data_IF_311432075730
#
_entry.id   IF_311432075730
#
_cell.length_a   1.000
_cell.length_b   1.000
_cell.length_c   1.000
_cell.angle_alpha   90.00
_cell.angle_beta   90.00
_cell.angle_gamma   90.00
#
_symmetry.space_group_name_H-M   'P 1'
#
loop_
_entity.id
_entity.type
_entity.pdbx_description
1 polymer ?
2 non-polymer ?
3 non-polymer ?
4 water ?
#
# COMPACT_ATOMS: atom_id res chain seq x y z
N UNK A 1 25.69 2.02 4.46
CA UNK A 1 24.33 1.58 4.88
C UNK A 1 23.67 2.71 5.69
N UNK A 2 22.61 3.29 5.14
CA UNK A 2 21.92 4.51 5.67
C UNK A 2 20.49 4.52 5.13
N UNK A 3 19.60 5.28 5.76
CA UNK A 3 18.21 5.47 5.27
C UNK A 3 18.08 6.88 4.71
N UNK A 4 17.17 7.02 3.75
CA UNK A 4 16.67 8.30 3.21
C UNK A 4 15.21 8.45 3.68
N UNK A 5 14.95 9.46 4.50
CA UNK A 5 13.63 9.71 5.16
C UNK A 5 12.88 10.81 4.38
N UNK A 6 11.70 10.48 3.84
CA UNK A 6 10.78 11.42 3.16
C UNK A 6 9.50 11.44 3.97
N UNK A 7 8.75 12.56 3.97
CA UNK A 7 7.42 12.56 4.58
C UNK A 7 6.49 11.64 3.77
N UNK A 8 5.42 11.18 4.41
CA UNK A 8 4.49 10.18 3.84
C UNK A 8 3.71 10.81 2.69
N UNK A 9 3.27 12.06 2.87
CA UNK A 9 2.42 12.78 1.90
C UNK A 9 2.74 14.28 1.85
N UNK A 10 2.37 14.91 0.73
CA UNK A 10 2.20 16.39 0.55
C UNK A 10 0.93 16.58 -0.28
N UNK A 11 0.28 17.73 -0.18
CA UNK A 11 -0.85 18.12 -1.05
C UNK A 11 -0.86 19.63 -1.25
N UNK A 12 -1.31 20.07 -2.43
CA UNK A 12 -1.56 21.49 -2.74
C UNK A 12 -2.61 21.57 -3.85
N UNK A 13 -3.14 22.77 -4.06
CA UNK A 13 -4.11 23.07 -5.15
C UNK A 13 -3.35 23.24 -6.46
N UNK A 14 -4.01 23.06 -7.62
CA UNK A 14 -3.35 23.31 -8.90
C UNK A 14 -2.69 24.70 -8.88
N UNK A 15 -1.53 24.84 -9.53
CA UNK A 15 -0.87 26.14 -9.75
C UNK A 15 0.07 26.51 -8.62
N UNK A 16 0.01 25.85 -7.45
CA UNK A 16 0.87 26.19 -6.30
C UNK A 16 2.18 25.41 -6.38
N UNK A 17 3.09 25.75 -5.47
CA UNK A 17 4.44 25.16 -5.33
C UNK A 17 4.43 24.22 -4.13
N UNK A 18 5.02 23.03 -4.30
CA UNK A 18 5.17 22.03 -3.21
C UNK A 18 6.63 21.58 -3.18
N UNK A 19 7.13 21.28 -1.98
CA UNK A 19 8.51 20.82 -1.74
C UNK A 19 8.46 19.45 -1.05
N UNK A 20 9.30 18.52 -1.50
CA UNK A 20 9.44 17.16 -0.92
C UNK A 20 10.89 17.02 -0.45
N UNK A 21 11.09 16.86 0.85
CA UNK A 21 12.40 16.69 1.54
C UNK A 21 12.76 15.22 1.60
N UNK A 22 14.06 14.94 1.67
CA UNK A 22 14.68 13.61 1.66
C UNK A 22 15.97 13.73 2.47
N UNK A 23 15.96 13.27 3.71
CA UNK A 23 17.04 13.48 4.71
C UNK A 23 17.84 12.18 4.83
N UNK A 24 19.16 12.27 4.63
CA UNK A 24 20.09 11.10 4.75
C UNK A 24 20.42 10.92 6.23
N UNK A 25 20.28 9.69 6.75
CA UNK A 25 20.32 9.31 8.19
C UNK A 25 21.74 9.35 8.76
N UNK A 26 22.74 8.92 7.98
CA UNK A 26 24.19 8.94 8.29
C UNK A 26 24.98 9.07 6.99
N UNK A 27 26.15 9.71 7.07
CA UNK A 27 26.92 10.10 5.88
C UNK A 27 26.47 11.47 5.38
N UNK A 28 27.21 12.05 4.44
CA UNK A 28 26.95 13.39 3.89
C UNK A 28 26.12 13.22 2.61
N UNK A 29 25.05 14.00 2.47
CA UNK A 29 24.11 13.96 1.32
C UNK A 29 24.90 14.27 0.04
N UNK A 30 25.98 15.04 0.16
CA UNK A 30 26.69 15.66 -1.01
C UNK A 30 27.72 14.67 -1.57
N UNK A 31 28.02 13.58 -0.84
CA UNK A 31 29.11 12.65 -1.18
C UNK A 31 28.64 11.64 -2.23
N UNK A 32 27.35 11.64 -2.58
CA UNK A 32 26.78 10.72 -3.61
C UNK A 32 25.59 11.39 -4.30
N UNK A 33 25.44 11.13 -5.59
CA UNK A 33 24.33 11.70 -6.39
C UNK A 33 22.97 11.22 -5.85
N UNK A 34 22.03 12.14 -5.80
CA UNK A 34 20.62 11.89 -5.42
C UNK A 34 19.76 11.95 -6.69
N UNK A 35 18.93 10.93 -6.91
CA UNK A 35 17.97 10.90 -8.03
C UNK A 35 16.57 11.03 -7.45
N UNK A 36 15.62 11.51 -8.26
CA UNK A 36 14.18 11.53 -7.95
C UNK A 36 13.37 10.77 -9.00
N UNK A 37 12.48 9.88 -8.57
CA UNK A 37 11.52 9.18 -9.46
C UNK A 37 10.06 9.55 -9.16
N UNK A 38 9.28 9.70 -10.22
CA UNK A 38 7.83 9.95 -10.20
C UNK A 38 7.13 8.67 -10.65
N UNK A 39 6.16 8.18 -9.87
CA UNK A 39 5.24 7.10 -10.34
C UNK A 39 3.80 7.53 -10.11
N UNK A 40 3.14 7.89 -11.21
CA UNK A 40 1.68 8.10 -11.27
C UNK A 40 1.01 6.77 -10.98
N UNK A 41 -0.15 6.77 -10.28
CA UNK A 41 -0.88 5.54 -9.99
C UNK A 41 -1.14 4.72 -11.26
N UNK A 42 -0.67 3.47 -11.25
CA UNK A 42 -0.85 2.49 -12.34
C UNK A 42 -0.05 2.86 -13.57
N UNK A 43 1.10 3.52 -13.39
CA UNK A 43 2.02 3.90 -14.48
C UNK A 43 3.42 3.38 -14.15
N UNK A 44 4.30 3.41 -15.14
CA UNK A 44 5.74 3.13 -15.00
C UNK A 44 6.40 4.32 -14.30
N UNK A 45 7.53 4.08 -13.60
CA UNK A 45 8.32 5.17 -13.03
C UNK A 45 9.03 5.96 -14.13
N UNK A 46 9.24 7.24 -13.85
CA UNK A 46 9.90 8.21 -14.76
C UNK A 46 10.97 8.91 -13.91
N UNK A 47 12.15 9.11 -14.47
CA UNK A 47 13.20 9.91 -13.77
C UNK A 47 12.88 11.39 -14.01
N UNK A 48 12.75 12.17 -12.94
CA UNK A 48 12.54 13.64 -13.11
C UNK A 48 13.82 14.41 -12.74
N UNK A 49 14.69 13.84 -11.93
CA UNK A 49 15.99 14.46 -11.53
C UNK A 49 17.03 13.38 -11.39
N UNK A 50 18.22 13.61 -11.94
CA UNK A 50 19.39 12.75 -11.65
C UNK A 50 20.53 13.70 -11.25
N UNK A 51 21.57 13.19 -10.62
CA UNK A 51 22.73 13.98 -10.12
C UNK A 51 22.22 15.25 -9.42
N UNK A 52 21.27 15.10 -8.49
CA UNK A 52 20.84 16.16 -7.53
C UNK A 52 19.89 17.18 -8.17
N UNK A 53 20.19 17.65 -9.37
CA UNK A 53 19.44 18.79 -9.98
C UNK A 53 19.37 18.74 -11.52
N UNK A 54 19.66 17.62 -12.17
CA UNK A 54 19.66 17.50 -13.66
C UNK A 54 18.33 16.91 -14.15
N UNK A 55 17.69 17.57 -15.11
CA UNK A 55 16.42 17.11 -15.70
C UNK A 55 16.75 16.39 -16.98
N UNK A 56 16.29 15.13 -17.12
CA UNK A 56 16.20 14.46 -18.41
C UNK A 56 15.42 15.27 -19.46
N UNK A 57 15.66 15.01 -20.74
CA UNK A 57 14.84 15.51 -21.87
C UNK A 57 13.37 15.22 -21.59
N UNK A 58 12.51 16.21 -21.76
CA UNK A 58 11.05 16.08 -21.68
C UNK A 58 10.51 16.47 -20.32
N UNK A 59 11.36 16.57 -19.31
CA UNK A 59 10.91 16.91 -17.93
C UNK A 59 10.88 18.43 -17.80
N UNK A 60 9.69 19.04 -17.65
CA UNK A 60 9.57 20.50 -17.67
C UNK A 60 10.36 21.15 -16.53
N UNK A 61 10.68 22.43 -16.71
CA UNK A 61 11.49 23.27 -15.79
C UNK A 61 10.78 23.42 -14.43
N UNK A 62 9.49 23.11 -14.36
CA UNK A 62 8.67 23.17 -13.12
C UNK A 62 9.27 22.26 -12.05
N UNK A 63 10.05 21.24 -12.44
CA UNK A 63 10.71 20.29 -11.51
C UNK A 63 12.14 20.77 -11.25
N UNK A 64 12.49 20.95 -9.97
CA UNK A 64 13.83 21.45 -9.56
C UNK A 64 14.34 20.63 -8.38
N UNK A 65 15.56 20.14 -8.48
CA UNK A 65 16.26 19.40 -7.42
C UNK A 65 17.21 20.33 -6.72
N UNK A 66 17.46 20.11 -5.43
CA UNK A 66 18.49 20.85 -4.67
C UNK A 66 19.01 19.96 -3.56
N UNK A 67 20.20 20.31 -3.06
CA UNK A 67 20.89 19.66 -1.92
C UNK A 67 21.08 20.72 -0.84
N UNK A 68 20.94 20.35 0.43
CA UNK A 68 21.25 21.24 1.59
C UNK A 68 22.19 20.47 2.52
N UNK A 69 23.47 20.84 2.48
CA UNK A 69 24.56 20.18 3.24
C UNK A 69 24.31 20.32 4.74
N UNK A 70 23.80 21.47 5.20
CA UNK A 70 23.67 21.77 6.64
C UNK A 70 22.57 20.86 7.24
N UNK A 71 21.47 20.65 6.51
CA UNK A 71 20.35 19.73 6.86
C UNK A 71 20.69 18.27 6.52
N UNK A 72 21.67 18.04 5.65
CA UNK A 72 21.99 16.70 5.10
C UNK A 72 20.79 16.17 4.33
N UNK A 73 20.14 17.04 3.55
CA UNK A 73 18.84 16.77 2.88
C UNK A 73 18.92 17.20 1.42
N UNK A 74 18.24 16.43 0.57
CA UNK A 74 17.87 16.77 -0.81
C UNK A 74 16.38 17.11 -0.84
N UNK A 75 15.97 17.93 -1.80
CA UNK A 75 14.60 18.45 -1.98
C UNK A 75 14.25 18.41 -3.46
N UNK A 76 12.99 18.07 -3.75
CA UNK A 76 12.40 18.18 -5.10
C UNK A 76 11.31 19.24 -4.99
N UNK A 77 11.39 20.29 -5.79
CA UNK A 77 10.38 21.38 -5.74
C UNK A 77 9.62 21.35 -7.05
N UNK A 78 8.29 21.37 -6.95
CA UNK A 78 7.39 21.41 -8.13
C UNK A 78 6.52 22.67 -8.00
N UNK A 79 6.66 23.59 -8.95
CA UNK A 79 5.90 24.86 -9.05
C UNK A 79 4.88 24.70 -10.18
N UNK A 80 3.87 25.56 -10.20
CA UNK A 80 2.80 25.52 -11.20
C UNK A 80 2.16 24.14 -11.24
N UNK A 81 1.84 23.58 -10.08
CA UNK A 81 1.33 22.18 -9.94
C UNK A 81 0.23 21.91 -10.97
N UNK A 82 0.32 20.78 -11.66
CA UNK A 82 -0.72 20.28 -12.58
C UNK A 82 -1.30 18.96 -12.05
N UNK A 83 -2.50 18.57 -12.49
CA UNK A 83 -3.15 17.33 -11.98
C UNK A 83 -2.27 16.12 -12.34
N UNK A 84 -1.53 16.18 -13.45
CA UNK A 84 -0.70 15.05 -13.94
C UNK A 84 0.55 14.90 -13.04
N UNK A 85 0.82 15.87 -12.14
CA UNK A 85 1.94 15.74 -11.17
C UNK A 85 1.55 14.84 -9.99
N UNK A 86 0.26 14.51 -9.82
CA UNK A 86 -0.23 13.58 -8.76
C UNK A 86 0.45 12.21 -8.94
N UNK A 87 1.30 11.82 -7.99
CA UNK A 87 2.18 10.62 -8.07
C UNK A 87 2.81 10.29 -6.73
N UNK A 88 3.46 9.12 -6.71
CA UNK A 88 4.45 8.78 -5.66
C UNK A 88 5.82 9.26 -6.15
N UNK A 89 6.54 9.97 -5.28
CA UNK A 89 7.89 10.50 -5.54
C UNK A 89 8.85 9.87 -4.56
N UNK A 90 9.89 9.23 -5.09
CA UNK A 90 10.97 8.56 -4.31
C UNK A 90 12.30 9.23 -4.63
N UNK A 91 13.12 9.51 -3.60
CA UNK A 91 14.57 9.83 -3.75
C UNK A 91 15.38 8.54 -3.61
N UNK A 92 16.54 8.44 -4.26
CA UNK A 92 17.54 7.37 -4.04
C UNK A 92 18.95 7.90 -4.22
N UNK A 93 19.88 7.25 -3.54
CA UNK A 93 21.32 7.53 -3.54
C UNK A 93 22.05 6.21 -3.30
N UNK A 94 23.34 6.30 -2.94
CA UNK A 94 24.29 5.18 -2.78
C UNK A 94 25.28 5.52 -1.67
N UNK A 95 26.05 4.52 -1.25
CA UNK A 95 27.37 4.60 -0.59
C UNK A 95 27.98 3.22 -0.78
N UNK A 96 29.31 3.09 -0.73
CA UNK A 96 30.01 1.79 -0.90
C UNK A 96 29.28 1.00 -1.99
N UNK A 97 28.67 -0.14 -1.63
CA UNK A 97 27.94 -1.05 -2.56
C UNK A 97 26.41 -0.88 -2.41
N UNK A 98 25.97 -0.27 -1.30
CA UNK A 98 24.53 -0.07 -0.97
C UNK A 98 23.87 0.94 -1.93
N UNK A 99 22.81 0.55 -2.62
CA UNK A 99 21.80 1.46 -3.23
C UNK A 99 20.68 1.70 -2.20
N UNK A 100 20.26 2.95 -2.01
CA UNK A 100 19.21 3.29 -1.00
C UNK A 100 18.09 4.08 -1.67
N UNK A 101 16.85 3.59 -1.57
CA UNK A 101 15.64 4.35 -1.95
C UNK A 101 15.01 4.88 -0.66
N UNK A 102 14.38 6.05 -0.76
CA UNK A 102 13.47 6.55 0.29
C UNK A 102 12.14 5.82 0.22
N UNK A 103 11.31 6.04 1.24
CA UNK A 103 10.06 5.30 1.48
C UNK A 103 8.93 5.76 0.58
N UNK A 104 9.08 6.91 -0.08
CA UNK A 104 8.10 7.48 -1.03
C UNK A 104 7.23 8.56 -0.40
N UNK A 105 6.90 9.58 -1.17
CA UNK A 105 5.96 10.65 -0.80
C UNK A 105 4.80 10.65 -1.79
N UNK A 106 3.58 10.43 -1.30
CA UNK A 106 2.35 10.63 -2.11
C UNK A 106 2.08 12.13 -2.22
N UNK A 107 2.11 12.68 -3.44
CA UNK A 107 1.68 14.07 -3.71
C UNK A 107 0.26 14.04 -4.29
N UNK A 108 -0.67 14.70 -3.62
CA UNK A 108 -2.06 14.84 -4.12
C UNK A 108 -2.21 16.27 -4.60
N UNK A 109 -2.68 16.43 -5.82
CA UNK A 109 -3.17 17.73 -6.35
C UNK A 109 -4.66 17.78 -6.00
N UNK A 110 -5.01 18.58 -5.00
CA UNK A 110 -6.31 18.47 -4.30
C UNK A 110 -7.43 18.58 -5.34
N UNK A 111 -8.36 17.62 -5.35
CA UNK A 111 -9.54 17.55 -6.25
C UNK A 111 -10.83 17.81 -5.50
N UNK A 112 -10.76 17.95 -4.17
CA UNK A 112 -11.90 18.22 -3.29
C UNK A 112 -11.33 18.69 -1.94
N UNK A 113 -12.14 19.15 -0.99
CA UNK A 113 -11.58 19.62 0.28
C UNK A 113 -10.90 18.50 1.10
N UNK A 114 -9.85 18.87 1.83
CA UNK A 114 -9.18 17.98 2.81
C UNK A 114 -10.18 17.58 3.91
N UNK A 115 -10.13 16.33 4.38
CA UNK A 115 -11.02 15.76 5.44
C UNK A 115 -10.20 14.82 6.30
N UNK A 116 -10.14 15.11 7.60
CA UNK A 116 -9.37 14.29 8.56
C UNK A 116 -10.18 13.02 8.82
N UNK A 117 -9.53 11.84 8.95
CA UNK A 117 -10.29 10.60 9.12
C UNK A 117 -10.94 10.42 10.51
N UNK A 118 -12.05 9.69 10.56
CA UNK A 118 -12.58 9.05 11.79
C UNK A 118 -11.78 7.77 11.99
N UNK A 119 -11.12 7.67 13.14
CA UNK A 119 -10.37 6.44 13.55
C UNK A 119 -11.11 5.81 14.73
N UNK A 120 -11.57 4.58 14.51
CA UNK A 120 -12.22 3.71 15.53
C UNK A 120 -11.41 2.40 15.63
N UNK A 121 -10.96 2.07 16.84
CA UNK A 121 -10.21 0.83 17.16
C UNK A 121 -11.14 -0.16 17.88
N UNK A 122 -11.27 -1.37 17.37
CA UNK A 122 -12.11 -2.44 17.94
C UNK A 122 -11.23 -3.49 18.61
N UNK A 123 -11.48 -3.84 19.89
CA UNK A 123 -10.79 -4.95 20.53
C UNK A 123 -11.41 -6.28 20.09
N UNK A 124 -10.80 -7.44 20.45
CA UNK A 124 -11.28 -8.71 19.92
C UNK A 124 -12.72 -8.95 20.38
N UNK A 125 -13.58 -9.44 19.47
CA UNK A 125 -14.96 -9.90 19.79
C UNK A 125 -14.88 -11.23 20.53
N UNK A 126 -15.92 -11.54 21.31
CA UNK A 126 -16.12 -12.84 21.98
C UNK A 126 -16.10 -13.99 20.97
N UNK A 127 -16.76 -13.84 19.83
CA UNK A 127 -16.86 -15.01 18.92
C UNK A 127 -15.43 -15.42 18.56
N UNK A 128 -14.54 -14.49 18.18
CA UNK A 128 -13.22 -14.87 17.60
C UNK A 128 -12.29 -15.38 18.71
N UNK A 129 -12.44 -14.91 19.95
CA UNK A 129 -11.60 -15.38 21.10
C UNK A 129 -11.81 -16.88 21.34
N UNK A 130 -13.04 -17.36 21.21
CA UNK A 130 -13.37 -18.80 21.37
C UNK A 130 -12.69 -19.59 20.24
N UNK A 131 -12.34 -18.96 19.12
CA UNK A 131 -11.59 -19.57 17.99
C UNK A 131 -10.10 -19.27 18.10
N UNK A 132 -9.60 -18.85 19.27
CA UNK A 132 -8.15 -18.58 19.48
C UNK A 132 -7.65 -17.49 18.51
N UNK A 133 -8.48 -16.49 18.24
CA UNK A 133 -8.15 -15.30 17.42
C UNK A 133 -8.44 -14.06 18.26
N UNK A 134 -7.49 -13.13 18.30
CA UNK A 134 -7.63 -11.84 19.00
C UNK A 134 -7.39 -10.69 18.02
N UNK A 135 -7.83 -10.83 16.77
CA UNK A 135 -7.58 -9.83 15.72
C UNK A 135 -8.20 -8.51 16.15
N UNK A 136 -7.42 -7.41 16.05
CA UNK A 136 -7.88 -6.03 16.31
C UNK A 136 -8.18 -5.37 14.95
N UNK A 137 -9.17 -4.47 14.88
CA UNK A 137 -9.43 -3.68 13.65
C UNK A 137 -9.37 -2.20 13.97
N UNK A 138 -8.63 -1.48 13.14
CA UNK A 138 -8.54 -0.02 13.10
C UNK A 138 -9.30 0.45 11.87
N UNK A 139 -10.48 1.03 12.06
CA UNK A 139 -11.33 1.53 10.95
C UNK A 139 -11.08 3.03 10.77
N UNK A 140 -10.81 3.40 9.51
CA UNK A 140 -10.39 4.76 9.06
C UNK A 140 -11.34 5.17 7.92
N UNK A 141 -12.23 6.12 8.18
CA UNK A 141 -13.30 6.53 7.24
C UNK A 141 -13.26 8.05 7.05
N UNK A 142 -13.92 8.52 5.98
CA UNK A 142 -14.30 9.93 5.67
C UNK A 142 -13.06 10.82 5.49
N UNK A 143 -12.01 10.34 4.79
CA UNK A 143 -10.76 11.13 4.67
C UNK A 143 -10.42 11.48 3.22
N UNK A 144 -9.73 12.62 3.09
CA UNK A 144 -9.13 13.08 1.81
C UNK A 144 -7.96 14.02 2.09
N UNK A 145 -6.81 13.89 1.37
CA UNK A 145 -6.59 12.86 0.34
C UNK A 145 -6.61 11.40 0.82
N UNK A 146 -6.65 10.48 -0.13
CA UNK A 146 -6.83 9.04 0.09
C UNK A 146 -5.50 8.35 0.34
N UNK A 147 -4.66 8.92 1.18
CA UNK A 147 -3.36 8.37 1.59
C UNK A 147 -3.23 8.46 3.11
N UNK A 148 -2.91 7.34 3.75
CA UNK A 148 -2.72 7.19 5.21
C UNK A 148 -1.53 6.25 5.43
N UNK A 149 -0.91 6.39 6.59
CA UNK A 149 0.14 5.50 7.12
C UNK A 149 -0.37 4.99 8.47
N UNK A 150 -0.27 3.68 8.70
CA UNK A 150 -0.76 3.03 9.94
C UNK A 150 0.41 2.37 10.65
N UNK A 151 0.54 2.62 11.95
CA UNK A 151 1.54 1.98 12.85
C UNK A 151 0.79 1.43 14.07
N UNK A 152 1.20 0.24 14.53
CA UNK A 152 0.64 -0.43 15.72
C UNK A 152 1.71 -0.49 16.81
N UNK A 153 1.29 -0.35 18.07
CA UNK A 153 2.12 -0.52 19.29
C UNK A 153 1.53 -1.65 20.16
N UNK A 154 2.38 -2.51 20.71
CA UNK A 154 2.09 -3.36 21.89
C UNK A 154 2.70 -2.68 23.12
N UNK A 155 1.89 -2.22 24.06
CA UNK A 155 2.36 -1.27 25.12
C UNK A 155 2.99 -0.05 24.43
N UNK A 156 4.30 0.17 24.54
CA UNK A 156 5.04 1.31 23.92
C UNK A 156 5.80 0.88 22.67
N UNK A 157 5.98 -0.41 22.44
CA UNK A 157 6.90 -0.95 21.41
C UNK A 157 6.19 -1.08 20.08
N UNK A 158 6.82 -0.64 18.97
CA UNK A 158 6.28 -0.90 17.64
C UNK A 158 5.98 -2.39 17.42
N UNK A 159 5.00 -2.69 16.55
CA UNK A 159 4.63 -4.06 16.08
C UNK A 159 4.67 -4.05 14.55
N UNK A 160 5.42 -4.96 13.92
CA UNK A 160 5.37 -5.16 12.44
C UNK A 160 4.64 -6.48 12.12
N UNK A 161 4.86 -7.52 12.93
CA UNK A 161 4.23 -8.85 12.81
C UNK A 161 2.70 -8.75 12.79
N UNK A 162 2.05 -9.28 11.74
CA UNK A 162 0.59 -9.59 11.71
C UNK A 162 -0.27 -8.41 11.27
N UNK A 163 0.33 -7.36 10.72
CA UNK A 163 -0.34 -6.09 10.31
C UNK A 163 -0.71 -6.20 8.83
N UNK A 164 -2.00 -6.03 8.51
CA UNK A 164 -2.48 -5.81 7.12
C UNK A 164 -3.32 -4.52 7.08
N UNK A 165 -3.17 -3.74 6.01
CA UNK A 165 -3.88 -2.46 5.79
C UNK A 165 -4.43 -2.45 4.36
N UNK A 166 -5.70 -2.08 4.18
CA UNK A 166 -6.35 -2.09 2.84
C UNK A 166 -5.91 -0.84 2.07
N UNK A 167 -5.96 -0.93 0.75
CA UNK A 167 -5.79 0.24 -0.15
C UNK A 167 -7.01 1.11 0.06
N UNK A 168 -6.87 2.43 0.34
CA UNK A 168 -8.02 3.31 0.47
C UNK A 168 -8.93 3.30 -0.75
N UNK A 169 -10.20 3.42 -0.45
CA UNK A 169 -11.38 3.11 -1.28
C UNK A 169 -12.32 4.32 -1.21
N UNK A 170 -12.75 4.87 -2.34
CA UNK A 170 -13.76 5.96 -2.41
C UNK A 170 -15.10 5.39 -2.02
N UNK A 171 -15.78 6.02 -1.06
CA UNK A 171 -17.08 5.57 -0.53
C UNK A 171 -18.14 6.49 -1.14
N UNK A 172 -19.41 6.31 -0.79
CA UNK A 172 -20.56 6.91 -1.51
C UNK A 172 -20.58 8.42 -1.27
N UNK A 173 -19.94 8.88 -0.20
CA UNK A 173 -19.87 10.32 0.11
C UNK A 173 -18.64 10.96 -0.57
N UNK A 174 -17.92 10.18 -1.40
CA UNK A 174 -16.79 10.63 -2.25
C UNK A 174 -15.51 10.84 -1.41
N UNK A 175 -15.46 10.37 -0.17
CA UNK A 175 -14.23 10.36 0.66
C UNK A 175 -13.76 8.92 0.80
N UNK A 176 -12.51 8.74 1.23
CA UNK A 176 -11.85 7.42 1.30
C UNK A 176 -12.07 6.77 2.66
N UNK A 177 -12.10 5.44 2.63
CA UNK A 177 -12.13 4.54 3.81
C UNK A 177 -11.11 3.42 3.61
N UNK A 178 -10.54 2.97 4.72
CA UNK A 178 -9.60 1.82 4.80
C UNK A 178 -9.68 1.23 6.21
N UNK A 179 -9.21 -0.02 6.34
CA UNK A 179 -9.04 -0.74 7.62
C UNK A 179 -7.60 -1.21 7.73
N UNK A 180 -7.09 -1.21 8.95
CA UNK A 180 -5.88 -1.94 9.35
C UNK A 180 -6.27 -2.95 10.43
N UNK A 181 -5.84 -4.19 10.28
CA UNK A 181 -6.12 -5.25 11.28
C UNK A 181 -4.80 -5.91 11.69
N UNK A 182 -4.72 -6.28 12.97
CA UNK A 182 -3.56 -6.91 13.61
C UNK A 182 -3.96 -8.32 14.07
N UNK A 183 -3.40 -9.36 13.47
CA UNK A 183 -3.79 -10.77 13.73
C UNK A 183 -3.05 -11.27 14.96
N UNK A 184 -3.59 -11.04 16.15
CA UNK A 184 -3.03 -11.53 17.44
C UNK A 184 -3.68 -12.85 17.83
N UNK A 185 -2.97 -13.66 18.63
CA UNK A 185 -3.53 -14.76 19.45
C UNK A 185 -4.05 -14.16 20.75
N UNK A 186 -5.10 -14.75 21.36
CA UNK A 186 -5.56 -14.31 22.70
C UNK A 186 -4.42 -14.21 23.72
N UNK A 187 -3.44 -15.11 23.64
CA UNK A 187 -2.20 -15.17 24.48
C UNK A 187 -1.45 -13.84 24.39
N UNK A 188 -1.04 -13.45 23.17
CA UNK A 188 -0.34 -12.17 22.88
C UNK A 188 -1.16 -10.98 23.38
N UNK A 189 -2.48 -11.00 23.14
CA UNK A 189 -3.42 -9.91 23.48
C UNK A 189 -3.45 -9.70 25.01
N UNK A 190 -3.54 -10.79 25.77
CA UNK A 190 -3.73 -10.71 27.25
C UNK A 190 -2.38 -10.46 27.93
N UNK A 191 -1.27 -10.71 27.22
CA UNK A 191 0.12 -10.59 27.73
C UNK A 191 0.61 -9.14 27.71
N UNK A 192 -0.18 -8.17 27.23
CA UNK A 192 0.15 -6.72 27.17
C UNK A 192 -0.92 -5.93 27.92
N UNK A 193 -0.60 -4.73 28.43
CA UNK A 193 -1.58 -3.87 29.15
C UNK A 193 -2.49 -3.18 28.15
N UNK A 194 -2.02 -2.97 26.91
CA UNK A 194 -2.77 -2.24 25.85
C UNK A 194 -2.13 -2.48 24.48
N UNK A 195 -2.91 -2.24 23.43
CA UNK A 195 -2.41 -2.07 22.06
C UNK A 195 -2.92 -0.73 21.53
N UNK A 196 -2.18 -0.15 20.58
CA UNK A 196 -2.49 1.15 19.94
C UNK A 196 -2.41 1.03 18.42
N UNK A 197 -3.23 1.83 17.75
CA UNK A 197 -3.27 2.06 16.29
C UNK A 197 -2.92 3.53 16.05
N UNK A 198 -1.87 3.82 15.32
CA UNK A 198 -1.46 5.21 14.99
C UNK A 198 -1.80 5.44 13.52
N UNK A 199 -2.66 6.40 13.23
CA UNK A 199 -3.00 6.79 11.84
C UNK A 199 -2.41 8.16 11.57
N UNK A 200 -1.54 8.26 10.55
CA UNK A 200 -0.92 9.52 10.08
C UNK A 200 -1.57 9.89 8.74
N UNK A 201 -2.08 11.13 8.62
CA UNK A 201 -2.78 11.68 7.42
C UNK A 201 -2.46 13.17 7.32
N UNK A 202 -1.95 13.59 6.15
CA UNK A 202 -1.56 15.01 5.90
C UNK A 202 -0.68 15.46 7.07
N UNK A 203 0.31 14.63 7.43
CA UNK A 203 1.33 14.87 8.47
C UNK A 203 0.74 15.11 9.85
N UNK A 204 -0.53 14.78 10.04
CA UNK A 204 -1.25 14.81 11.35
C UNK A 204 -1.44 13.37 11.84
N UNK A 205 -1.09 13.08 13.10
CA UNK A 205 -1.07 11.72 13.68
C UNK A 205 -2.05 11.65 14.85
N UNK A 206 -2.96 10.67 14.74
CA UNK A 206 -3.99 10.27 15.75
C UNK A 206 -3.63 8.87 16.26
N UNK A 207 -3.77 8.65 17.57
CA UNK A 207 -3.48 7.35 18.25
C UNK A 207 -4.72 6.90 19.01
N UNK A 208 -5.16 5.66 18.80
CA UNK A 208 -6.29 5.04 19.56
C UNK A 208 -5.76 3.81 20.30
N UNK A 209 -6.29 3.56 21.50
CA UNK A 209 -5.76 2.50 22.40
C UNK A 209 -6.92 1.67 22.97
N UNK A 210 -6.69 0.37 23.12
CA UNK A 210 -7.62 -0.58 23.78
C UNK A 210 -6.81 -1.50 24.70
N UNK A 211 -7.39 -1.85 25.85
CA UNK A 211 -6.83 -2.79 26.85
C UNK A 211 -7.71 -4.05 26.90
N UNK A 212 -7.16 -5.23 27.23
CA UNK A 212 -8.01 -6.36 27.60
C UNK A 212 -8.89 -6.01 28.81
N UNK A 213 -10.14 -6.47 28.79
CA UNK A 213 -11.11 -6.38 29.91
C UNK A 213 -11.48 -7.82 30.33
N UNK A 214 -12.74 -8.09 30.66
CA UNK A 214 -13.26 -9.46 30.93
C UNK A 214 -14.68 -9.58 30.36
N UNK A 215 -15.66 -8.96 31.04
CA UNK A 215 -17.12 -8.99 30.72
C UNK A 215 -17.49 -10.30 30.01
N UNK B 1 19.94 9.09 -25.49
CA UNK B 1 18.46 8.93 -25.41
C UNK B 1 18.07 7.58 -26.04
N UNK B 2 17.63 6.63 -25.22
CA UNK B 2 17.03 5.33 -25.64
C UNK B 2 15.81 5.02 -24.78
N UNK B 3 15.06 4.03 -25.23
CA UNK B 3 13.84 3.52 -24.55
C UNK B 3 13.99 2.02 -24.31
N UNK B 4 13.24 1.51 -23.34
CA UNK B 4 13.11 0.07 -23.03
C UNK B 4 11.66 -0.34 -23.25
N UNK B 5 11.42 -1.36 -24.06
CA UNK B 5 10.03 -1.76 -24.42
C UNK B 5 9.80 -3.19 -23.89
N UNK B 6 8.78 -3.36 -23.06
CA UNK B 6 8.37 -4.63 -22.43
C UNK B 6 6.96 -4.95 -22.93
N UNK B 7 6.54 -6.22 -22.96
CA UNK B 7 5.11 -6.55 -23.10
C UNK B 7 4.26 -5.82 -22.05
N UNK B 8 3.04 -5.41 -22.42
CA UNK B 8 2.07 -4.80 -21.49
C UNK B 8 1.56 -5.89 -20.52
N UNK B 9 1.42 -7.13 -21.00
CA UNK B 9 0.95 -8.26 -20.16
C UNK B 9 1.51 -9.60 -20.63
N UNK B 10 1.69 -10.49 -19.66
CA UNK B 10 1.94 -11.95 -19.82
C UNK B 10 1.06 -12.64 -18.77
N UNK B 11 0.37 -13.71 -19.17
CA UNK B 11 -0.35 -14.64 -18.28
C UNK B 11 0.23 -16.04 -18.43
N UNK B 12 0.40 -16.76 -17.32
CA UNK B 12 0.90 -18.16 -17.30
C UNK B 12 0.34 -18.87 -16.06
N UNK B 13 0.36 -20.20 -16.08
CA UNK B 13 -0.22 -21.10 -15.04
C UNK B 13 0.86 -21.44 -14.01
N UNK B 14 0.45 -21.80 -12.77
CA UNK B 14 1.40 -22.15 -11.72
C UNK B 14 2.35 -23.29 -12.11
N UNK B 15 3.59 -23.25 -11.60
CA UNK B 15 4.61 -24.30 -11.82
C UNK B 15 5.30 -24.17 -13.18
N UNK B 16 4.82 -23.30 -14.05
CA UNK B 16 5.37 -23.15 -15.42
C UNK B 16 6.37 -21.98 -15.42
N UNK B 17 7.16 -21.89 -16.49
CA UNK B 17 8.20 -20.85 -16.67
C UNK B 17 7.60 -19.72 -17.51
N UNK B 18 7.80 -18.48 -17.08
CA UNK B 18 7.38 -17.26 -17.83
C UNK B 18 8.62 -16.38 -18.07
N UNK B 19 8.73 -15.81 -19.26
CA UNK B 19 9.82 -14.89 -19.65
C UNK B 19 9.19 -13.52 -19.87
N UNK B 20 9.92 -12.46 -19.50
CA UNK B 20 9.55 -11.05 -19.78
C UNK B 20 10.74 -10.38 -20.44
N UNK B 21 10.58 -10.01 -21.72
CA UNK B 21 11.58 -9.32 -22.57
C UNK B 21 11.56 -7.81 -22.26
N UNK B 22 12.70 -7.17 -22.52
CA UNK B 22 12.90 -5.72 -22.33
C UNK B 22 13.88 -5.26 -23.40
N UNK B 23 13.33 -4.70 -24.49
CA UNK B 23 14.08 -4.32 -25.71
C UNK B 23 14.64 -2.90 -25.54
N UNK B 24 15.93 -2.72 -25.78
CA UNK B 24 16.59 -1.39 -25.80
C UNK B 24 16.54 -0.83 -27.23
N UNK B 25 16.06 0.41 -27.39
CA UNK B 25 15.64 1.02 -28.68
C UNK B 25 16.86 1.52 -29.48
N UNK B 26 17.94 1.96 -28.82
CA UNK B 26 19.20 2.33 -29.49
C UNK B 26 20.39 2.07 -28.55
N UNK B 27 21.58 1.88 -29.15
CA UNK B 27 22.82 1.47 -28.47
C UNK B 27 22.76 -0.01 -28.11
N UNK B 28 23.78 -0.51 -27.42
CA UNK B 28 23.90 -1.95 -27.09
C UNK B 28 23.37 -2.18 -25.68
N UNK B 29 22.61 -3.25 -25.51
CA UNK B 29 22.04 -3.70 -24.21
C UNK B 29 23.16 -3.91 -23.18
N UNK B 30 24.33 -4.40 -23.61
CA UNK B 30 25.48 -4.80 -22.75
C UNK B 30 26.31 -3.59 -22.27
N UNK B 31 26.03 -2.37 -22.73
CA UNK B 31 26.86 -1.19 -22.40
C UNK B 31 26.42 -0.60 -21.06
N UNK B 32 25.24 -0.92 -20.55
CA UNK B 32 24.86 -0.54 -19.17
C UNK B 32 24.15 -1.71 -18.50
N UNK B 33 24.22 -1.74 -17.18
CA UNK B 33 23.52 -2.76 -16.37
C UNK B 33 22.02 -2.55 -16.48
N UNK B 34 21.28 -3.64 -16.27
CA UNK B 34 19.80 -3.72 -16.30
C UNK B 34 19.34 -4.19 -14.92
N UNK B 35 18.42 -3.45 -14.29
CA UNK B 35 17.71 -3.88 -13.06
C UNK B 35 16.29 -4.34 -13.46
N UNK B 36 15.69 -5.19 -12.63
CA UNK B 36 14.24 -5.53 -12.65
C UNK B 36 13.63 -5.27 -11.28
N UNK B 37 12.47 -4.60 -11.27
CA UNK B 37 11.66 -4.35 -10.07
C UNK B 37 10.33 -5.07 -10.19
N UNK B 38 9.80 -5.48 -9.04
CA UNK B 38 8.47 -6.09 -8.86
C UNK B 38 7.64 -5.13 -8.02
N UNK B 39 6.40 -4.88 -8.41
CA UNK B 39 5.47 -4.01 -7.62
C UNK B 39 4.11 -4.68 -7.52
N UNK B 40 3.68 -4.93 -6.28
CA UNK B 40 2.33 -5.39 -5.92
C UNK B 40 1.45 -4.15 -5.87
N UNK B 41 0.16 -4.22 -6.28
CA UNK B 41 -0.71 -3.05 -6.26
C UNK B 41 -0.85 -2.61 -4.80
N UNK B 42 -0.63 -1.32 -4.53
CA UNK B 42 -0.69 -0.74 -3.17
C UNK B 42 0.70 -0.39 -2.65
N UNK B 43 1.70 -1.24 -2.93
CA UNK B 43 3.02 -1.23 -2.27
C UNK B 43 4.07 -0.51 -3.12
N UNK B 44 5.16 -0.10 -2.45
CA UNK B 44 6.42 0.36 -3.08
C UNK B 44 6.99 -0.81 -3.87
N UNK B 45 7.73 -0.54 -4.96
CA UNK B 45 8.47 -1.58 -5.68
C UNK B 45 9.60 -2.18 -4.85
N UNK B 46 10.06 -3.32 -5.33
CA UNK B 46 11.13 -4.15 -4.72
C UNK B 46 12.11 -4.52 -5.85
N UNK B 47 13.41 -4.56 -5.56
CA UNK B 47 14.43 -4.98 -6.54
C UNK B 47 14.44 -6.50 -6.59
N UNK B 48 14.30 -7.10 -7.77
CA UNK B 48 14.41 -8.58 -7.91
C UNK B 48 15.73 -8.95 -8.60
N UNK B 49 16.22 -8.12 -9.51
CA UNK B 49 17.54 -8.29 -10.18
C UNK B 49 18.24 -6.93 -10.26
N UNK B 50 19.55 -6.94 -9.97
CA UNK B 50 20.49 -5.85 -10.35
C UNK B 50 21.66 -6.48 -11.13
N UNK B 51 22.43 -5.64 -11.80
CA UNK B 51 23.60 -5.99 -12.64
C UNK B 51 23.25 -7.17 -13.57
N UNK B 52 22.09 -7.12 -14.22
CA UNK B 52 21.64 -8.04 -15.30
C UNK B 52 21.08 -9.34 -14.71
N UNK B 53 21.78 -9.97 -13.75
CA UNK B 53 21.45 -11.34 -13.29
C UNK B 53 21.64 -11.57 -11.77
N UNK B 54 21.87 -10.52 -10.97
CA UNK B 54 22.12 -10.66 -9.51
C UNK B 54 20.81 -10.48 -8.75
N UNK B 55 20.51 -11.39 -7.83
CA UNK B 55 19.37 -11.31 -6.89
C UNK B 55 19.84 -10.72 -5.57
N UNK B 56 19.15 -9.68 -5.05
CA UNK B 56 19.33 -9.24 -3.67
C UNK B 56 18.86 -10.30 -2.65
N UNK B 57 19.10 -10.03 -1.36
CA UNK B 57 18.93 -10.97 -0.22
C UNK B 57 17.54 -11.65 -0.18
N UNK B 58 16.42 -10.95 -0.34
CA UNK B 58 15.11 -11.57 -0.04
C UNK B 58 14.57 -12.50 -1.14
N UNK B 59 15.17 -12.50 -2.33
CA UNK B 59 14.47 -12.81 -3.62
C UNK B 59 14.60 -14.28 -3.96
N UNK B 60 13.48 -15.00 -4.13
CA UNK B 60 13.53 -16.39 -4.58
C UNK B 60 14.47 -16.59 -5.77
N UNK B 61 15.15 -17.73 -5.79
CA UNK B 61 16.09 -18.14 -6.86
C UNK B 61 15.30 -18.61 -8.09
N UNK B 62 13.97 -18.56 -8.05
CA UNK B 62 13.10 -18.80 -9.22
C UNK B 62 13.21 -17.60 -10.17
N UNK B 63 13.73 -16.47 -9.68
CA UNK B 63 13.92 -15.23 -10.49
C UNK B 63 15.33 -15.22 -11.07
N UNK B 64 15.43 -15.18 -12.39
CA UNK B 64 16.70 -15.14 -13.14
C UNK B 64 16.64 -14.06 -14.22
N UNK B 65 17.65 -13.20 -14.28
CA UNK B 65 17.82 -12.19 -15.32
C UNK B 65 18.85 -12.64 -16.35
N UNK B 66 18.73 -12.17 -17.59
CA UNK B 66 19.66 -12.52 -18.67
C UNK B 66 19.74 -11.39 -19.69
N UNK B 67 20.81 -11.39 -20.48
CA UNK B 67 21.08 -10.40 -21.57
C UNK B 67 21.17 -11.21 -22.88
N UNK B 68 20.50 -10.77 -23.93
CA UNK B 68 20.69 -11.30 -25.30
C UNK B 68 21.23 -10.17 -26.19
N UNK B 69 22.51 -10.24 -26.57
CA UNK B 69 23.22 -9.15 -27.29
C UNK B 69 22.67 -8.96 -28.70
N UNK B 70 22.32 -10.04 -29.41
CA UNK B 70 21.89 -9.98 -30.83
C UNK B 70 20.56 -9.21 -30.93
N UNK B 71 19.56 -9.52 -30.09
CA UNK B 71 18.26 -8.81 -30.04
C UNK B 71 18.34 -7.51 -29.21
N UNK B 72 19.47 -7.22 -28.57
CA UNK B 72 19.65 -6.00 -27.75
C UNK B 72 18.54 -5.94 -26.70
N UNK B 73 18.34 -7.04 -25.98
CA UNK B 73 17.27 -7.19 -24.98
C UNK B 73 17.81 -7.88 -23.71
N UNK B 74 17.17 -7.53 -22.59
CA UNK B 74 17.24 -8.19 -21.27
C UNK B 74 16.00 -9.02 -21.05
N UNK B 75 16.11 -10.10 -20.29
CA UNK B 75 14.96 -10.98 -19.97
C UNK B 75 14.93 -11.26 -18.46
N UNK B 76 13.72 -11.31 -17.90
CA UNK B 76 13.45 -11.86 -16.56
C UNK B 76 12.68 -13.17 -16.75
N UNK B 77 13.22 -14.25 -16.20
CA UNK B 77 12.67 -15.62 -16.32
C UNK B 77 12.28 -16.07 -14.91
N UNK B 78 10.99 -16.34 -14.71
CA UNK B 78 10.44 -16.88 -13.43
C UNK B 78 10.04 -18.33 -13.66
N UNK B 79 10.74 -19.26 -13.01
CA UNK B 79 10.47 -20.72 -13.08
C UNK B 79 9.55 -21.12 -11.92
N UNK B 80 8.79 -22.21 -12.08
CA UNK B 80 7.86 -22.67 -11.03
C UNK B 80 6.98 -21.53 -10.54
N UNK B 81 6.35 -20.80 -11.46
CA UNK B 81 5.40 -19.69 -11.17
C UNK B 81 4.55 -20.01 -9.93
N UNK B 82 4.57 -19.11 -8.95
CA UNK B 82 3.66 -19.15 -7.78
C UNK B 82 2.69 -17.97 -7.93
N UNK B 83 1.52 -18.08 -7.31
CA UNK B 83 0.48 -17.01 -7.34
C UNK B 83 1.05 -15.74 -6.70
N UNK B 84 2.01 -15.86 -5.77
CA UNK B 84 2.66 -14.70 -5.10
C UNK B 84 3.47 -13.86 -6.10
N UNK B 85 3.80 -14.42 -7.27
CA UNK B 85 4.61 -13.75 -8.32
C UNK B 85 3.74 -12.81 -9.18
N UNK B 86 2.41 -12.89 -9.06
CA UNK B 86 1.46 -11.97 -9.73
C UNK B 86 1.71 -10.54 -9.24
N UNK B 87 2.03 -9.63 -10.17
CA UNK B 87 2.59 -8.28 -9.90
C UNK B 87 2.92 -7.58 -11.22
N UNK B 88 3.32 -6.33 -11.13
CA UNK B 88 3.95 -5.57 -12.25
C UNK B 88 5.48 -5.68 -12.15
N UNK B 89 6.13 -5.78 -13.32
CA UNK B 89 7.60 -5.96 -13.44
C UNK B 89 8.12 -4.89 -14.39
N UNK B 90 9.12 -4.13 -13.94
CA UNK B 90 9.78 -3.03 -14.69
C UNK B 90 11.28 -3.37 -14.81
N UNK B 91 11.81 -3.25 -16.04
CA UNK B 91 13.25 -3.31 -16.30
C UNK B 91 13.79 -1.87 -16.26
N UNK B 92 15.06 -1.69 -16.00
CA UNK B 92 15.63 -0.34 -15.85
C UNK B 92 17.10 -0.39 -16.26
N UNK B 93 17.55 0.61 -16.99
CA UNK B 93 18.98 0.78 -17.36
C UNK B 93 19.36 2.25 -17.22
N UNK B 94 20.55 2.62 -17.70
CA UNK B 94 21.21 3.95 -17.53
C UNK B 94 21.63 4.46 -18.90
N UNK B 95 21.55 5.79 -19.10
CA UNK B 95 21.95 6.49 -20.35
C UNK B 95 23.00 7.56 -20.03
N UNK B 96 23.61 7.52 -18.83
CA UNK B 96 24.57 8.53 -18.33
C UNK B 96 23.88 9.90 -18.20
N UNK B 97 23.05 10.26 -19.19
CA UNK B 97 22.12 11.43 -19.19
C UNK B 97 20.68 10.97 -18.88
N UNK B 98 20.49 9.78 -18.25
CA UNK B 98 19.20 9.39 -17.62
C UNK B 98 19.22 7.99 -16.97
N UNK B 99 18.26 7.75 -16.08
CA UNK B 99 17.78 6.43 -15.61
C UNK B 99 16.50 6.10 -16.39
N UNK B 100 16.54 5.05 -17.20
CA UNK B 100 15.44 4.66 -18.14
C UNK B 100 14.70 3.44 -17.56
N UNK B 101 13.38 3.50 -17.54
CA UNK B 101 12.49 2.40 -17.11
C UNK B 101 11.73 1.90 -18.34
N UNK B 102 11.46 0.60 -18.40
CA UNK B 102 10.46 0.06 -19.34
C UNK B 102 9.06 0.48 -18.94
N UNK B 103 8.07 0.17 -19.80
CA UNK B 103 6.67 0.54 -19.59
C UNK B 103 6.01 -0.28 -18.50
N UNK B 104 6.58 -1.42 -18.11
CA UNK B 104 5.95 -2.33 -17.16
C UNK B 104 5.26 -3.47 -17.89
N UNK B 105 5.35 -4.67 -17.35
CA UNK B 105 4.59 -5.87 -17.74
C UNK B 105 3.75 -6.30 -16.54
N UNK B 106 2.44 -6.39 -16.71
CA UNK B 106 1.50 -7.01 -15.73
C UNK B 106 1.55 -8.54 -15.88
N UNK B 107 2.06 -9.25 -14.87
CA UNK B 107 2.07 -10.72 -14.85
C UNK B 107 0.83 -11.26 -14.10
N UNK B 108 -0.05 -11.93 -14.84
CA UNK B 108 -1.23 -12.66 -14.33
C UNK B 108 -0.80 -14.11 -14.12
N UNK B 109 -1.02 -14.65 -12.93
CA UNK B 109 -0.88 -16.11 -12.67
C UNK B 109 -2.30 -16.69 -12.60
N UNK B 110 -2.60 -17.57 -13.55
CA UNK B 110 -3.95 -18.13 -13.81
C UNK B 110 -4.22 -19.28 -12.83
N UNK B 111 -5.48 -19.67 -12.71
CA UNK B 111 -5.94 -20.82 -11.90
C UNK B 111 -5.56 -20.67 -10.45
N UNK B 112 -5.75 -19.49 -9.86
CA UNK B 112 -5.55 -19.31 -8.40
C UNK B 112 -6.68 -20.04 -7.69
N UNK B 113 -6.38 -20.82 -6.63
CA UNK B 113 -7.43 -21.53 -5.89
C UNK B 113 -8.43 -20.55 -5.24
N UNK B 114 -9.67 -20.98 -5.13
CA UNK B 114 -10.74 -20.28 -4.39
C UNK B 114 -10.38 -20.34 -2.91
N UNK B 115 -10.76 -19.30 -2.17
CA UNK B 115 -10.60 -19.24 -0.69
C UNK B 115 -11.80 -18.47 -0.13
N UNK B 116 -12.61 -19.14 0.69
CA UNK B 116 -13.76 -18.53 1.40
C UNK B 116 -13.21 -17.49 2.38
N UNK B 117 -13.94 -16.37 2.58
CA UNK B 117 -13.47 -15.33 3.50
C UNK B 117 -13.59 -15.75 4.97
N UNK B 118 -12.55 -15.42 5.75
CA UNK B 118 -12.66 -15.25 7.22
C UNK B 118 -13.51 -14.00 7.50
N UNK B 119 -14.59 -14.14 8.27
CA UNK B 119 -15.49 -13.01 8.62
C UNK B 119 -15.48 -12.80 10.13
N UNK B 120 -15.26 -11.56 10.58
CA UNK B 120 -15.30 -11.20 12.01
C UNK B 120 -16.10 -9.92 12.20
N UNK B 121 -17.12 -9.97 13.04
CA UNK B 121 -18.05 -8.84 13.29
C UNK B 121 -17.73 -8.26 14.66
N UNK B 122 -17.51 -6.96 14.75
CA UNK B 122 -17.14 -6.26 16.01
C UNK B 122 -18.28 -5.35 16.43
N UNK B 123 -18.75 -5.44 17.69
CA UNK B 123 -19.73 -4.49 18.19
C UNK B 123 -19.07 -3.13 18.41
N UNK B 124 -19.83 -2.09 18.80
CA UNK B 124 -19.27 -0.77 19.11
C UNK B 124 -18.21 -0.82 20.23
N UNK B 125 -17.10 -0.11 20.07
CA UNK B 125 -16.09 0.13 21.14
C UNK B 125 -16.70 1.03 22.23
N UNK B 126 -16.26 0.85 23.47
CA UNK B 126 -16.52 1.74 24.64
C UNK B 126 -16.28 3.21 24.27
N UNK B 127 -15.10 3.47 23.70
CA UNK B 127 -14.60 4.83 23.36
C UNK B 127 -15.61 5.46 22.39
N UNK B 128 -16.09 4.74 21.37
CA UNK B 128 -16.96 5.38 20.35
C UNK B 128 -18.33 5.67 20.99
N UNK B 129 -18.81 4.79 21.85
CA UNK B 129 -20.11 4.96 22.54
C UNK B 129 -20.05 6.17 23.47
N UNK B 130 -18.88 6.45 24.07
CA UNK B 130 -18.65 7.62 24.95
C UNK B 130 -18.70 8.89 24.09
N UNK B 131 -18.28 8.81 22.84
CA UNK B 131 -18.35 9.94 21.88
C UNK B 131 -19.66 9.89 21.06
N UNK B 132 -20.69 9.20 21.55
CA UNK B 132 -22.02 9.13 20.90
C UNK B 132 -21.97 8.53 19.49
N UNK B 133 -21.12 7.55 19.23
CA UNK B 133 -21.09 6.79 17.94
C UNK B 133 -21.21 5.30 18.26
N UNK B 134 -21.93 4.55 17.42
CA UNK B 134 -22.03 3.08 17.56
C UNK B 134 -21.81 2.42 16.19
N UNK B 135 -20.70 2.76 15.52
CA UNK B 135 -20.29 2.12 14.25
C UNK B 135 -19.86 0.66 14.50
N UNK B 136 -20.39 -0.28 13.68
CA UNK B 136 -20.05 -1.73 13.69
C UNK B 136 -19.14 -1.99 12.51
N UNK B 137 -18.20 -2.92 12.64
CA UNK B 137 -17.29 -3.28 11.52
C UNK B 137 -17.25 -4.80 11.38
N UNK B 138 -17.27 -5.24 10.11
CA UNK B 138 -17.21 -6.64 9.64
C UNK B 138 -15.94 -6.73 8.78
N UNK B 139 -14.88 -7.29 9.36
CA UNK B 139 -13.62 -7.58 8.64
C UNK B 139 -13.83 -8.83 7.79
N UNK B 140 -13.40 -8.77 6.55
CA UNK B 140 -13.59 -9.86 5.56
C UNK B 140 -12.21 -10.10 4.94
N UNK B 141 -11.54 -11.19 5.26
CA UNK B 141 -10.13 -11.36 4.82
C UNK B 141 -9.90 -12.73 4.18
N UNK B 142 -8.74 -12.86 3.51
CA UNK B 142 -8.16 -14.12 3.01
C UNK B 142 -9.05 -14.74 1.93
N UNK B 143 -9.77 -13.93 1.15
CA UNK B 143 -10.72 -14.46 0.14
C UNK B 143 -10.13 -14.33 -1.25
N UNK B 144 -10.55 -15.24 -2.12
CA UNK B 144 -10.23 -15.19 -3.57
C UNK B 144 -11.28 -15.97 -4.35
N UNK B 145 -11.77 -15.48 -5.53
CA UNK B 145 -11.39 -14.18 -6.08
C UNK B 145 -11.95 -12.97 -5.30
N UNK B 146 -11.60 -11.75 -5.73
CA UNK B 146 -11.69 -10.53 -4.91
C UNK B 146 -13.01 -9.77 -5.04
N UNK B 147 -14.14 -10.47 -5.06
CA UNK B 147 -15.47 -9.83 -5.04
C UNK B 147 -16.34 -10.52 -3.98
N UNK B 148 -17.05 -9.71 -3.19
CA UNK B 148 -18.03 -10.19 -2.19
C UNK B 148 -19.27 -9.32 -2.27
N UNK B 149 -20.41 -9.87 -1.85
CA UNK B 149 -21.65 -9.11 -1.58
C UNK B 149 -21.86 -9.17 -0.07
N UNK B 150 -22.11 -8.01 0.54
CA UNK B 150 -22.31 -7.87 2.00
C UNK B 150 -23.70 -7.29 2.17
N UNK B 151 -24.52 -7.95 2.96
CA UNK B 151 -25.86 -7.47 3.38
C UNK B 151 -25.85 -7.43 4.92
N UNK B 152 -26.49 -6.43 5.54
CA UNK B 152 -26.58 -6.29 7.01
C UNK B 152 -28.02 -6.49 7.48
N UNK B 153 -28.19 -6.92 8.74
CA UNK B 153 -29.51 -7.14 9.36
C UNK B 153 -29.57 -6.48 10.74
N UNK B 154 -30.70 -5.84 11.00
CA UNK B 154 -31.12 -5.35 12.33
C UNK B 154 -32.20 -6.32 12.82
N UNK B 155 -31.96 -6.97 13.96
CA UNK B 155 -32.68 -8.21 14.32
C UNK B 155 -32.61 -9.09 13.05
N UNK B 156 -33.75 -9.49 12.45
CA UNK B 156 -33.80 -10.37 11.25
C UNK B 156 -34.04 -9.54 9.96
N UNK B 157 -34.22 -8.22 10.07
CA UNK B 157 -34.66 -7.35 8.94
C UNK B 157 -33.46 -6.73 8.22
N UNK B 158 -33.54 -6.57 6.88
CA UNK B 158 -32.52 -5.89 6.09
C UNK B 158 -32.30 -4.43 6.52
N UNK B 159 -31.03 -4.04 6.67
CA UNK B 159 -30.61 -2.62 6.90
C UNK B 159 -30.47 -1.96 5.51
N UNK B 160 -31.08 -0.77 5.36
CA UNK B 160 -31.19 -0.06 4.06
C UNK B 160 -30.41 1.26 4.12
N UNK B 161 -29.86 1.63 5.28
CA UNK B 161 -29.12 2.89 5.50
C UNK B 161 -27.84 2.64 6.30
N UNK B 162 -26.74 3.30 5.90
CA UNK B 162 -25.54 3.48 6.75
C UNK B 162 -24.50 2.43 6.46
N UNK B 163 -24.64 1.71 5.35
CA UNK B 163 -23.69 0.63 4.96
C UNK B 163 -22.70 1.18 3.94
N UNK B 164 -21.41 1.00 4.25
CA UNK B 164 -20.27 1.21 3.35
C UNK B 164 -19.46 -0.08 3.33
N UNK B 165 -19.07 -0.54 2.16
CA UNK B 165 -18.09 -1.65 2.02
C UNK B 165 -16.93 -1.16 1.18
N UNK B 166 -15.70 -1.45 1.59
CA UNK B 166 -14.51 -1.00 0.86
C UNK B 166 -14.29 -1.94 -0.32
N UNK B 167 -13.62 -1.44 -1.37
CA UNK B 167 -13.15 -2.20 -2.54
C UNK B 167 -12.08 -3.19 -2.06
N UNK B 168 -12.26 -4.50 -2.29
CA UNK B 168 -11.28 -5.49 -1.87
C UNK B 168 -9.86 -5.14 -2.37
N UNK B 169 -8.87 -5.22 -1.49
CA UNK B 169 -7.44 -5.01 -1.86
C UNK B 169 -6.65 -6.29 -1.57
N UNK B 170 -5.79 -6.68 -2.51
CA UNK B 170 -4.89 -7.88 -2.37
C UNK B 170 -3.88 -7.57 -1.27
N UNK B 171 -3.68 -8.50 -0.33
CA UNK B 171 -2.84 -8.26 0.87
C UNK B 171 -1.52 -9.02 0.69
N UNK B 172 -0.74 -9.21 1.77
CA UNK B 172 0.64 -9.75 1.69
C UNK B 172 0.60 -11.28 1.59
N UNK B 173 -0.59 -11.89 1.66
CA UNK B 173 -0.79 -13.35 1.41
C UNK B 173 -1.39 -13.56 0.01
N UNK B 174 -1.43 -12.52 -0.84
CA UNK B 174 -1.97 -12.52 -2.24
C UNK B 174 -3.46 -12.93 -2.25
N UNK B 175 -4.15 -12.80 -1.12
CA UNK B 175 -5.63 -12.91 -1.02
C UNK B 175 -6.20 -11.55 -0.65
N UNK B 176 -7.51 -11.35 -0.90
CA UNK B 176 -8.20 -10.05 -0.73
C UNK B 176 -8.72 -9.88 0.69
N UNK B 177 -8.80 -8.63 1.09
CA UNK B 177 -9.40 -8.14 2.35
C UNK B 177 -10.28 -6.93 2.06
N UNK B 178 -11.32 -6.76 2.87
CA UNK B 178 -12.24 -5.61 2.83
C UNK B 178 -12.86 -5.49 4.21
N UNK B 179 -13.49 -4.35 4.48
CA UNK B 179 -14.35 -4.22 5.68
C UNK B 179 -15.62 -3.50 5.26
N UNK B 180 -16.72 -3.96 5.84
CA UNK B 180 -18.04 -3.32 5.75
C UNK B 180 -18.28 -2.68 7.11
N UNK B 181 -18.72 -1.43 7.14
CA UNK B 181 -19.01 -0.76 8.42
C UNK B 181 -20.39 -0.16 8.30
N UNK B 182 -21.11 -0.19 9.41
CA UNK B 182 -22.49 0.32 9.57
C UNK B 182 -22.49 1.41 10.64
N UNK B 183 -22.84 2.64 10.24
CA UNK B 183 -22.74 3.86 11.09
C UNK B 183 -24.03 4.09 11.87
N UNK B 184 -24.25 3.34 12.94
CA UNK B 184 -25.42 3.50 13.85
C UNK B 184 -25.13 4.61 14.86
N UNK B 185 -26.21 5.20 15.36
CA UNK B 185 -26.24 5.97 16.64
C UNK B 185 -26.32 4.99 17.80
N UNK B 186 -25.91 5.39 19.01
CA UNK B 186 -26.17 4.62 20.22
C UNK B 186 -27.62 4.13 20.36
N UNK B 187 -28.60 4.99 20.03
CA UNK B 187 -30.06 4.69 20.09
C UNK B 187 -30.35 3.51 19.16
N UNK B 188 -29.91 3.55 17.90
CA UNK B 188 -30.22 2.45 16.94
C UNK B 188 -29.63 1.14 17.45
N UNK B 189 -28.39 1.18 17.94
CA UNK B 189 -27.68 0.01 18.51
C UNK B 189 -28.49 -0.62 19.63
N UNK B 190 -29.00 0.17 20.57
CA UNK B 190 -29.65 -0.40 21.78
C UNK B 190 -31.15 -0.63 21.51
N UNK B 191 -31.74 -0.02 20.49
CA UNK B 191 -33.17 -0.21 20.15
C UNK B 191 -33.40 -1.63 19.60
N UNK B 192 -32.34 -2.37 19.24
CA UNK B 192 -32.42 -3.70 18.61
C UNK B 192 -31.73 -4.75 19.49
N UNK B 193 -32.16 -6.00 19.35
CA UNK B 193 -31.63 -7.19 20.07
C UNK B 193 -30.28 -7.55 19.48
N UNK B 194 -30.10 -7.39 18.18
CA UNK B 194 -28.83 -7.77 17.53
C UNK B 194 -28.74 -7.12 16.15
N UNK B 195 -27.52 -7.10 15.64
CA UNK B 195 -27.14 -6.81 14.25
C UNK B 195 -26.30 -7.96 13.73
N UNK B 196 -26.32 -8.11 12.40
CA UNK B 196 -25.77 -9.25 11.64
C UNK B 196 -25.17 -8.71 10.35
N UNK B 197 -24.02 -9.27 9.96
CA UNK B 197 -23.26 -9.04 8.71
C UNK B 197 -23.26 -10.36 7.94
N UNK B 198 -23.80 -10.38 6.73
CA UNK B 198 -23.99 -11.58 5.89
C UNK B 198 -23.09 -11.40 4.66
N UNK B 199 -22.10 -12.27 4.51
CA UNK B 199 -21.11 -12.20 3.40
C UNK B 199 -21.32 -13.39 2.47
N UNK B 200 -21.50 -13.09 1.20
CA UNK B 200 -21.64 -14.09 0.12
C UNK B 200 -20.42 -13.99 -0.78
N UNK B 201 -19.84 -15.15 -1.04
CA UNK B 201 -18.67 -15.32 -1.92
C UNK B 201 -18.80 -16.64 -2.67
N UNK B 202 -18.76 -16.61 -3.99
CA UNK B 202 -18.80 -17.81 -4.86
C UNK B 202 -19.99 -18.68 -4.47
N UNK B 203 -21.18 -18.08 -4.25
CA UNK B 203 -22.44 -18.78 -3.98
C UNK B 203 -22.58 -19.33 -2.56
N UNK B 204 -21.61 -19.09 -1.67
CA UNK B 204 -21.64 -19.55 -0.26
C UNK B 204 -21.77 -18.34 0.69
N UNK B 205 -22.67 -18.40 1.65
CA UNK B 205 -22.97 -17.29 2.58
C UNK B 205 -22.35 -17.59 3.95
N UNK B 206 -21.83 -16.56 4.61
CA UNK B 206 -21.44 -16.58 6.06
C UNK B 206 -22.16 -15.40 6.74
N UNK B 207 -22.77 -15.65 7.89
CA UNK B 207 -23.55 -14.67 8.68
C UNK B 207 -23.00 -14.72 10.11
N UNK B 208 -22.53 -13.57 10.60
CA UNK B 208 -22.13 -13.34 12.01
C UNK B 208 -23.12 -12.36 12.63
N UNK B 209 -23.35 -12.50 13.93
CA UNK B 209 -24.35 -11.74 14.71
C UNK B 209 -23.70 -11.21 16.00
N UNK B 210 -23.95 -9.95 16.36
CA UNK B 210 -23.54 -9.37 17.69
C UNK B 210 -24.69 -8.58 18.32
N UNK B 211 -24.62 -8.41 19.64
CA UNK B 211 -25.70 -7.83 20.48
C UNK B 211 -25.10 -6.91 21.54
N UNK B 212 -25.86 -5.90 22.03
CA UNK B 212 -25.40 -5.01 23.09
C UNK B 212 -24.79 -5.74 24.30
N UNK B 213 -23.63 -5.25 24.75
CA UNK B 213 -22.87 -5.81 25.91
C UNK B 213 -23.77 -5.85 27.15
N UNK B 214 -23.65 -6.90 27.96
CA UNK B 214 -24.42 -7.06 29.22
C UNK B 214 -23.48 -6.85 30.41
N UNK B 215 -22.92 -5.63 30.54
CA UNK B 215 -21.98 -5.23 31.62
C UNK B 215 -21.72 -3.72 31.54
#
# INVERSE_FOLDING_TARGET
NFMLNQPHSVSESPGKTVTISCTRSSGNIDSNYVQWYQQRPGSAPITVIYEDNQRPSGVPDRFAGSIDRSSNSASLTISGLKTEDEADYYCQSYDARNVVFGGGTRLTVLGQPKAAPSVTLFPPSSEELQANKATLVCLISDFYPGAVTVAWKADSSPVKAGVETTTPSKQSNNKYAASSYLSLTPEQWKSHKSYSCQVTHEGSTVEKTVAPTEC
NFMLNQPHSVSESPGKTVTISCTRSSGNIDSNYVQWYQQRPGSAPITVIYEDNQRPSGVPDRFAGSIDRSSNSASLTISGLKTEDEADYYCQSYDARNVVFGGGTRLTVLGQPKAAPSVTLFPPSSEELQANKATLVCLISDFYPGAVTVAWKADSSPVKAGVETTTPSKQSNNKYAASSYLSLTPEQWKSHKSYSCQVTHEGSTVEKTVAPTEC
#
